data_IF_550431829424
#
_entry.id   IF_550431829424
#
_cell.length_a   1.000
_cell.length_b   1.000
_cell.length_c   1.000
_cell.angle_alpha   90.00
_cell.angle_beta   90.00
_cell.angle_gamma   90.00
#
_symmetry.space_group_name_H-M   'P 1'
#
loop_
_entity.id
_entity.type
_entity.pdbx_description
1 polymer ?
#
# COMPACT_ATOMS: atom_id res chain seq x y z
N UNK A 1 21.57 10.69 2.00
CA UNK A 1 20.93 9.82 2.03
C UNK A 1 19.74 9.01 1.39
N UNK A 2 19.65 7.61 1.82
CA UNK A 2 18.57 7.04 1.05
C UNK A 2 17.35 7.24 1.13
N UNK A 3 16.55 7.71 0.75
CA UNK A 3 14.85 7.24 1.56
C UNK A 3 14.67 5.93 1.77
N UNK A 4 14.24 5.75 2.60
CA UNK A 4 13.74 4.17 2.54
C UNK A 4 12.60 3.80 1.41
N UNK A 5 13.11 2.24 0.64
CA UNK A 5 12.06 2.17 -0.02
C UNK A 5 10.49 2.08 0.35
N UNK A 6 9.50 2.98 -0.58
CA UNK A 6 8.30 3.42 0.41
C UNK A 6 7.40 3.44 1.52
N UNK A 7 8.73 4.80 1.59
CA UNK A 7 8.11 5.66 2.28
C UNK A 7 6.95 6.16 2.38
N UNK A 8 6.14 5.88 1.58
CA UNK A 8 4.82 6.29 1.15
C UNK A 8 3.60 5.89 2.32
N UNK A 9 4.56 4.77 3.15
CA UNK A 9 3.08 3.91 3.79
C UNK A 9 2.50 4.55 4.93
N UNK A 10 3.43 5.04 5.40
CA UNK A 10 2.83 6.10 6.80
C UNK A 10 2.17 7.03 6.67
N UNK A 11 2.21 8.12 5.77
CA UNK A 11 2.04 8.91 4.88
C UNK A 11 0.81 8.79 4.93
N UNK A 12 0.27 7.41 3.89
CA UNK A 12 -1.42 7.09 3.47
C UNK A 12 -1.89 6.85 4.34
N UNK A 13 -1.41 5.80 5.70
CA UNK A 13 -2.17 5.55 6.57
C UNK A 13 -2.90 6.70 6.89
N UNK A 14 -1.84 7.94 7.20
CA UNK A 14 -2.63 9.02 8.32
C UNK A 14 -3.38 9.96 7.18
N UNK A 15 -3.23 9.49 5.75
CA UNK A 15 -4.21 10.81 4.91
C UNK A 15 -5.69 10.11 4.98
N UNK A 16 -5.53 8.70 5.08
CA UNK A 16 -6.48 7.82 5.06
C UNK A 16 -7.66 8.29 6.10
N UNK A 17 -7.21 8.65 7.12
CA UNK A 17 -7.67 8.75 8.80
C UNK A 17 -8.10 10.06 8.47
N UNK A 18 -7.53 10.74 8.22
CA UNK A 18 -7.38 12.39 7.88
C UNK A 18 -8.74 12.84 7.29
N UNK A 19 -8.72 12.00 5.74
CA UNK A 19 -9.74 12.09 4.74
C UNK A 19 -10.96 11.85 4.58
N UNK A 20 -10.98 10.65 6.17
CA UNK A 20 -12.18 9.64 6.18
C UNK A 20 -12.18 8.77 4.61
N UNK A 21 -11.71 8.75 4.14
CA UNK A 21 -11.02 7.32 2.80
C UNK A 21 -10.49 6.61 2.79
N UNK A 22 -11.07 5.56 3.22
CA UNK A 22 -10.27 3.95 3.37
C UNK A 22 -10.49 3.28 1.89
N UNK A 23 -9.21 4.06 1.05
CA UNK A 23 -9.53 2.99 -0.43
C UNK A 23 -7.91 3.33 -0.78
N UNK A 24 -8.23 2.49 -2.08
CA UNK A 24 -6.77 2.59 -2.51
C UNK A 24 -6.47 3.57 -3.64
N UNK A 25 -7.55 4.32 -4.25
CA UNK A 25 -7.33 5.45 -4.80
C UNK A 25 -8.37 6.93 -3.52
N UNK A 26 -7.25 7.69 -3.54
CA UNK A 26 -7.48 8.66 -2.62
C UNK A 26 -8.43 9.73 -3.33
N UNK A 27 -9.49 10.81 -2.59
CA UNK A 27 -10.08 11.50 -3.42
C UNK A 27 -9.30 12.30 -4.14
N UNK A 28 -8.41 12.38 -4.69
CA UNK A 28 -7.88 13.44 -5.85
C UNK A 28 -7.53 12.18 -6.82
N UNK A 29 -8.05 11.18 -6.45
CA UNK A 29 -8.04 10.19 -7.89
C UNK A 29 -6.85 9.39 -8.45
N UNK A 30 -5.71 9.47 -7.23
CA UNK A 30 -4.51 9.07 -7.79
C UNK A 30 -4.72 7.18 -6.58
N UNK A 31 -4.21 6.72 -7.25
CA UNK A 31 -3.57 5.42 -6.93
C UNK A 31 -2.51 5.38 -6.43
N UNK A 32 -2.48 3.63 -5.37
CA UNK A 32 -1.23 3.35 -5.12
C UNK A 32 0.18 3.35 -5.93
N UNK A 33 0.21 2.92 -7.27
CA UNK A 33 1.31 3.10 -8.00
C UNK A 33 1.88 4.61 -8.57
N UNK A 34 0.89 5.58 -8.72
CA UNK A 34 1.15 6.97 -9.23
C UNK A 34 1.72 7.47 -8.06
N UNK A 35 1.42 7.39 -6.58
CA UNK A 35 1.46 7.89 -5.62
C UNK A 35 2.95 7.21 -5.24
N UNK A 36 3.40 6.68 -5.10
CA UNK A 36 4.95 6.06 -4.96
C UNK A 36 5.89 6.63 -6.07
N UNK A 37 5.58 6.23 -7.64
CA UNK A 37 6.05 7.13 -8.52
C UNK A 37 6.32 8.86 -7.88
N UNK A 38 5.72 9.41 -7.34
CA UNK A 38 5.80 10.83 -7.23
C UNK A 38 6.93 10.96 -6.09
N UNK A 39 6.95 10.22 -5.72
CA UNK A 39 8.30 9.69 -4.19
C UNK A 39 9.27 10.28 -4.86
N UNK A 40 9.51 9.50 -6.40
CA UNK A 40 10.78 9.55 -6.93
C UNK A 40 11.14 8.13 -6.72
N UNK A 41 10.27 7.10 -6.45
CA UNK A 41 10.55 5.56 -7.06
C UNK A 41 10.24 5.21 -7.79
N UNK A 42 11.02 4.28 -9.00
CA UNK A 42 11.25 3.98 -10.23
C UNK A 42 11.04 3.06 -10.40
N UNK A 43 9.14 3.06 -10.60
CA UNK A 43 8.25 1.55 -10.93
C UNK A 43 8.89 1.42 -12.43
N UNK A 44 8.08 -0.19 -12.99
CA UNK A 44 8.29 -0.47 -14.15
C UNK A 44 7.28 0.38 -14.84
N UNK A 45 7.93 0.86 -16.14
CA UNK A 45 6.99 1.73 -17.02
C UNK A 45 4.91 1.58 -17.18
N UNK A 46 5.15 -0.08 -16.99
CA UNK A 46 3.75 -0.55 -17.16
C UNK A 46 3.10 -0.85 -15.68
N UNK A 47 3.41 0.04 -14.90
CA UNK A 47 2.79 0.31 -13.45
C UNK A 47 1.65 1.97 -13.90
N UNK A 48 2.02 2.89 -15.07
CA UNK A 48 1.30 3.47 -15.27
C UNK A 48 1.10 3.77 -16.44
N UNK A 49 0.31 4.57 -17.19
CA UNK A 49 -1.01 4.75 -16.75
C UNK A 49 -2.28 3.55 -16.23
N UNK A 50 -3.33 3.30 -15.75
CA UNK A 50 -3.90 5.28 -15.12
C UNK A 50 -3.10 5.25 -13.82
N UNK A 51 -3.65 6.49 -13.43
CA UNK A 51 -3.33 7.09 -12.45
C UNK A 51 -3.72 6.33 -10.91
N UNK A 52 -5.26 5.76 -11.44
CA UNK A 52 -5.66 4.93 -10.63
C UNK A 52 -5.01 3.86 -10.30
N UNK A 53 -4.42 3.63 -11.15
CA UNK A 53 -3.85 1.69 -10.58
C UNK A 53 -3.06 1.87 -9.59
N UNK A 54 -3.26 0.45 -9.26
CA UNK A 54 -2.83 -0.22 -7.72
C UNK A 54 -2.20 -1.85 -8.13
N UNK A 55 -1.11 -1.79 -8.45
CA UNK A 55 -0.38 -3.27 -8.08
C UNK A 55 0.44 -3.34 -6.78
N UNK A 56 0.50 -2.49 -6.05
CA UNK A 56 1.39 -2.44 -5.01
C UNK A 56 0.94 -2.37 -3.66
N UNK A 57 -0.37 -1.95 -3.49
CA UNK A 57 -1.27 -2.16 -1.93
C UNK A 57 -1.95 -2.77 -1.44
N UNK A 58 -1.76 -3.38 -0.31
CA UNK A 58 -2.92 -3.83 0.33
C UNK A 58 -3.34 -2.58 1.45
N UNK A 59 -4.50 -2.70 1.65
CA UNK A 59 -5.42 -2.03 3.26
C UNK A 59 -5.82 -2.49 3.94
N UNK A 60 -5.71 -2.53 5.52
CA UNK A 60 -6.25 -3.19 5.86
C UNK A 60 -6.74 -2.25 7.65
N UNK A 61 -7.91 -2.40 8.03
CA UNK A 61 -8.43 -1.12 9.06
C UNK A 61 -9.46 -2.64 10.43
N UNK A 62 -9.03 -1.58 11.24
CA UNK A 62 -9.77 -1.98 12.53
C UNK A 62 -9.47 -2.93 13.69
N UNK A 63 -7.84 -4.07 13.26
CA UNK A 63 -7.75 -4.60 14.21
C UNK A 63 -6.00 -3.33 14.60
N UNK A 64 -5.75 -3.45 16.23
CA UNK A 64 -4.58 -2.92 16.72
C UNK A 64 -3.51 -3.81 16.57
N UNK A 65 -3.51 -4.67 15.80
CA UNK A 65 -2.34 -5.72 16.08
C UNK A 65 -1.19 -5.55 14.90
N UNK A 66 -0.52 -6.27 14.42
CA UNK A 66 0.06 -6.74 13.33
C UNK A 66 -0.31 -8.33 12.66
N UNK A 67 -0.38 -8.99 13.98
CA UNK A 67 -1.14 -10.49 14.22
C UNK A 67 -2.11 -10.59 13.43
N UNK A 68 -2.99 -10.07 14.05
CA UNK A 68 -4.41 -9.72 13.77
C UNK A 68 -4.72 -9.43 12.39
N UNK A 69 -4.16 -8.37 11.48
CA UNK A 69 -3.70 -8.11 10.36
C UNK A 69 -3.63 -8.64 9.78
N UNK A 70 -2.40 -9.03 9.93
CA UNK A 70 -1.91 -10.56 8.45
C UNK A 70 -3.38 -11.26 8.35
N UNK A 71 -4.18 -11.26 9.50
CA UNK A 71 -4.57 -12.82 9.47
C UNK A 71 -5.82 -12.15 8.57
N UNK A 72 -6.49 -11.47 8.92
CA UNK A 72 -7.36 -10.82 8.46
C UNK A 72 -6.99 -10.50 6.56
N UNK A 73 -5.97 -10.16 6.80
CA UNK A 73 -5.52 -10.28 4.42
C UNK A 73 -5.43 -12.03 4.63
N UNK A 74 -5.12 -12.74 5.12
CA UNK A 74 -5.11 -13.63 4.43
C UNK A 74 -6.43 -14.32 4.20
N UNK A 75 -7.48 -13.80 4.71
CA UNK A 75 -8.85 -14.31 4.29
C UNK A 75 -9.28 -14.26 3.02
N UNK A 76 -8.40 -12.81 3.10
CA UNK A 76 -8.98 -12.66 1.14
C UNK A 76 -8.07 -12.85 0.62
N UNK A 77 -8.98 -13.40 -0.53
CA UNK A 77 -7.92 -14.28 -1.92
C UNK A 77 -6.66 -12.88 -2.33
N UNK A 78 -7.71 -11.77 -2.94
CA UNK A 78 -6.58 -10.43 -3.32
C UNK A 78 -5.68 -10.34 -2.73
N UNK A 79 -6.00 -9.67 -1.24
CA UNK A 79 -4.45 -9.41 -0.25
C UNK A 79 -3.81 -10.72 -0.04
N UNK A 80 -4.30 -11.95 -0.36
CA UNK A 80 -3.21 -13.27 0.32
C UNK A 80 -2.40 -13.39 -0.92
N UNK A 81 -2.97 -13.27 -2.04
CA UNK A 81 -2.51 -13.23 -3.56
C UNK A 81 -1.22 -12.32 -3.69
N UNK A 82 -1.10 -11.26 -3.23
CA UNK A 82 -0.20 -10.08 -2.81
C UNK A 82 0.87 -10.24 -2.15
N UNK A 83 0.17 -10.51 -1.05
CA UNK A 83 1.27 -10.61 -0.02
C UNK A 83 2.19 -11.66 0.19
N UNK A 84 1.40 -12.82 -0.38
CA UNK A 84 2.14 -13.56 -0.62
C UNK A 84 2.93 -13.79 -1.74
N UNK A 85 2.89 -13.02 -2.81
CA UNK A 85 3.94 -13.24 -4.14
C UNK A 85 2.90 -14.23 -5.07
N UNK A 86 1.87 -14.85 -4.77
CA UNK A 86 1.08 -15.69 -5.83
C UNK A 86 0.75 -15.25 -7.09
N UNK A 87 1.76 -14.17 -7.85
CA UNK A 87 2.00 -14.29 -9.08
C UNK A 87 2.92 -13.73 -9.67
N UNK A 88 3.06 -13.59 -11.07
CA UNK A 88 4.34 -13.00 -11.90
C UNK A 88 4.72 -11.75 -11.32
N UNK A 89 3.43 -11.24 -11.62
CA UNK A 89 3.47 -9.96 -11.17
C UNK A 89 3.85 -9.60 -9.25
N UNK A 90 3.70 -10.16 -8.57
CA UNK A 90 3.74 -9.75 -7.11
C UNK A 90 4.84 -10.15 -6.91
N UNK A 91 5.34 -11.82 -7.17
CA UNK A 91 6.57 -12.28 -6.83
C UNK A 91 7.94 -11.69 -7.23
N UNK A 92 7.65 -10.47 -8.20
CA UNK A 92 9.20 -9.92 -8.25
C UNK A 92 8.58 -9.00 -7.52
N UNK A 93 7.62 -8.18 -6.62
CA UNK A 93 8.33 -7.33 -5.52
C UNK A 93 8.68 -7.31 -4.18
N UNK A 94 9.88 -7.57 -4.43
CA UNK A 94 10.83 -7.98 -3.10
C UNK A 94 10.95 -6.65 -2.46
N UNK A 95 10.67 -5.57 -2.43
CA UNK A 95 10.67 -4.57 -1.67
C UNK A 95 9.49 -3.98 -0.95
N UNK A 96 9.13 -3.78 0.28
CA UNK A 96 8.05 -3.82 1.36
C UNK A 96 8.36 -2.75 2.73
N UNK A 97 7.25 -2.13 2.41
CA UNK A 97 7.18 -1.07 3.55
C UNK A 97 5.74 -0.94 3.64
N UNK A 98 5.47 -1.25 5.32
CA UNK A 98 4.61 -1.13 6.55
C UNK A 98 4.07 0.36 6.64
N UNK A 99 3.07 0.69 7.42
CA UNK A 99 2.62 1.89 8.21
C UNK A 99 1.53 1.46 8.65
N UNK A 100 0.86 2.14 9.39
CA UNK A 100 0.05 1.42 10.59
C UNK A 100 -0.32 3.53 11.17
N UNK A 101 -1.67 4.06 11.29
CA UNK A 101 -1.71 4.90 11.92
C UNK A 101 -3.25 4.48 13.14
N UNK A 102 -3.12 5.12 13.96
CA UNK A 102 -4.26 5.11 15.05
C UNK A 102 -5.14 6.53 15.16
N UNK A 103 -6.18 6.14 14.75
CA UNK A 103 -6.62 7.84 15.03
C UNK A 103 -8.01 7.28 15.49
N UNK A 104 -8.08 7.98 16.62
CA UNK A 104 -9.60 7.62 17.49
C UNK A 104 -10.28 8.26 17.02
N UNK A 105 -11.79 7.84 16.94
CA UNK A 105 -12.55 8.32 16.28
C UNK A 105 -13.15 8.95 15.00
N UNK A 106 -11.86 8.68 14.47
CA UNK A 106 -12.27 8.48 12.77
C UNK A 106 -12.32 6.91 12.40
N UNK A 107 -13.13 6.57 10.76
CA UNK A 107 -13.94 5.66 10.12
C UNK A 107 -13.69 4.57 10.70
N UNK A 108 -12.60 3.85 11.02
CA UNK A 108 -12.06 2.41 11.06
C UNK A 108 -11.00 2.79 12.46
N UNK A 109 -10.85 3.68 12.51
CA UNK A 109 -9.47 3.93 14.33
C UNK A 109 -8.16 3.33 13.92
N UNK A 110 -8.22 2.22 13.23
CA UNK A 110 -6.67 1.46 13.13
C UNK A 110 -6.44 1.60 11.18
N UNK A 111 -5.51 1.80 10.83
CA UNK A 111 -5.41 1.96 9.66
C UNK A 111 -3.85 1.53 9.34
N UNK A 112 -4.26 0.44 8.76
CA UNK A 112 -2.56 -0.82 7.98
C UNK A 112 -2.63 -0.28 6.62
N UNK A 113 -1.38 0.01 6.24
CA UNK A 113 -1.02 -0.22 4.64
C UNK A 113 -0.35 -0.44 4.57
N UNK A 114 0.04 -1.91 3.57
CA UNK A 114 1.28 -2.44 2.99
C UNK A 114 1.55 -2.61 1.46
N UNK A 115 3.14 -1.71 1.25
CA UNK A 115 3.11 -1.67 0.03
C UNK A 115 4.19 -2.58 -0.29
N UNK A 116 4.41 -2.91 -1.59
CA UNK A 116 5.57 -3.84 -2.26
C UNK A 116 6.06 -3.50 -3.51
N UNK A 117 7.01 -3.54 -3.82
CA UNK A 117 7.46 -3.09 -5.23
C UNK A 117 8.35 -4.24 -5.82
N UNK A 118 8.48 -4.00 -6.91
CA UNK A 118 9.90 -4.63 -7.37
C UNK A 118 11.49 -3.43 -7.45
N UNK A 119 12.48 -3.79 -6.94
CA UNK A 119 13.69 -2.96 -6.85
C UNK A 119 13.77 -2.12 -7.98
N UNK A 120 14.01 -0.81 -7.14
CA UNK A 120 13.99 0.63 -8.44
C UNK A 120 14.51 0.20 -9.90
N UNK A 121 14.19 0.85 -10.63
CA UNK A 121 15.06 0.82 -11.80
C UNK A 121 14.23 -0.88 -12.51
N UNK A 122 13.31 -1.60 -12.44
CA UNK A 122 13.35 -2.64 -12.45
C UNK A 122 12.43 -3.04 -14.18
N UNK A 123 12.49 -3.99 -14.88
CA UNK A 123 11.58 -3.93 -15.67
C UNK A 123 10.75 -4.53 -15.96
#
# INVERSE_FOLDING_TARGET
LRRPPLGHVMPKAHDMARRGDFAHVDPDGNGANYLISRTGYRLPANYLPPRSANYVESLAGGHDTAEETYRQFLTSASHRRHLLGESPVYSGQTRIGVGYANVPGSKVGHYWVVMTAPPEGSR
#
